data_IF_585324209135
#
_entry.id   IF_585324209135
#
_cell.length_a   1.000
_cell.length_b   1.000
_cell.length_c   1.000
_cell.angle_alpha   90.00
_cell.angle_beta   90.00
_cell.angle_gamma   90.00
#
_symmetry.space_group_name_H-M   'P 1'
#
loop_
_entity.id
_entity.type
_entity.pdbx_description
1 polymer ?
#
# COMPACT_ATOMS: atom_id res chain seq x y z
N UNK A 1 -15.29 4.73 -1.71
CA UNK A 1 -14.52 5.22 -0.39
C UNK A 1 -12.56 6.10 -1.91
N UNK A 2 -12.20 5.42 -1.97
CA UNK A 2 -11.45 6.25 -3.35
C UNK A 2 -11.99 7.01 -4.04
N UNK A 3 -12.93 6.69 -4.68
CA UNK A 3 -14.15 7.69 -5.52
C UNK A 3 -14.56 9.03 -4.66
N UNK A 4 -14.69 8.86 -3.25
CA UNK A 4 -15.35 10.51 -2.66
C UNK A 4 -14.39 11.20 -1.99
N UNK A 5 -13.25 10.51 -2.15
CA UNK A 5 -11.82 11.42 -1.17
C UNK A 5 -11.40 11.70 -3.19
N UNK A 6 -11.61 11.14 -3.98
CA UNK A 6 -11.10 11.17 -5.44
C UNK A 6 -12.42 12.58 -5.76
N UNK A 7 -13.32 12.67 -5.57
CA UNK A 7 -14.63 13.27 -6.40
C UNK A 7 -14.39 14.49 -5.44
N UNK A 8 -14.27 14.62 -4.06
CA UNK A 8 -13.53 15.98 -3.27
C UNK A 8 -12.60 16.44 -4.27
N UNK A 9 -11.63 15.56 -4.65
CA UNK A 9 -9.93 15.99 -5.24
C UNK A 9 -10.13 16.54 -6.65
N UNK A 10 -11.25 16.27 -7.49
CA UNK A 10 -12.21 16.53 -8.64
C UNK A 10 -12.61 18.02 -8.64
N UNK A 11 -13.83 17.71 -7.81
CA UNK A 11 -14.58 19.52 -7.36
C UNK A 11 -13.34 20.12 -7.11
N UNK A 12 -12.63 20.06 -6.93
CA UNK A 12 -11.31 21.24 -6.15
C UNK A 12 -10.67 21.29 -7.41
N UNK A 13 -10.61 20.36 -8.75
CA UNK A 13 -10.12 20.68 -10.05
C UNK A 13 -10.58 21.16 -11.30
N UNK A 14 -12.08 21.75 -10.53
CA UNK A 14 -12.97 22.70 -11.57
C UNK A 14 -12.78 24.14 -11.52
N UNK A 15 -11.45 24.70 -10.31
CA UNK A 15 -11.37 25.57 -9.83
C UNK A 15 -9.98 26.96 -10.38
N UNK A 16 -9.40 25.61 -11.23
CA UNK A 16 -8.30 26.34 -11.98
C UNK A 16 -8.17 25.67 -12.77
N UNK A 17 -8.47 26.70 -14.21
CA UNK A 17 -7.70 26.88 -15.03
C UNK A 17 -6.15 27.39 -15.67
N UNK A 18 -5.24 26.99 -15.21
CA UNK A 18 -4.19 27.16 -14.74
C UNK A 18 -3.61 27.48 -13.25
N UNK A 19 -2.94 27.26 -12.53
CA UNK A 19 -2.58 27.18 -11.52
C UNK A 19 -2.01 25.95 -10.12
N UNK A 20 -1.91 26.20 -9.83
CA UNK A 20 -1.38 24.66 -8.32
C UNK A 20 -2.31 25.28 -6.94
N UNK A 21 -3.47 23.86 -6.77
CA UNK A 21 -4.07 24.24 -5.76
C UNK A 21 -2.92 23.28 -4.49
N UNK A 22 -3.25 23.97 -3.55
CA UNK A 22 -2.86 23.64 -1.82
C UNK A 22 -4.04 22.61 -1.26
N UNK A 23 -4.29 21.09 -0.96
CA UNK A 23 -4.85 20.46 -0.37
C UNK A 23 -3.45 20.17 1.01
N UNK A 24 -4.46 19.23 1.94
CA UNK A 24 -3.55 18.33 3.02
C UNK A 24 -4.53 17.41 3.96
N UNK A 25 -4.04 17.39 4.76
CA UNK A 25 -5.03 16.40 5.87
C UNK A 25 -4.30 16.62 7.37
N UNK A 26 -5.08 16.76 8.04
CA UNK A 26 -4.34 16.62 9.77
C UNK A 26 -5.24 14.99 10.01
N UNK A 27 -4.23 14.04 10.88
CA UNK A 27 -4.88 12.84 11.23
C UNK A 27 -4.86 12.69 12.73
N UNK A 28 -5.34 12.72 13.19
CA UNK A 28 -5.21 11.50 15.10
C UNK A 28 -5.61 10.22 15.10
N UNK A 29 -4.91 9.32 15.59
CA UNK A 29 -5.31 7.89 15.49
C UNK A 29 -5.28 7.43 16.99
N UNK A 30 -6.62 7.00 17.37
CA UNK A 30 -6.36 6.11 18.87
C UNK A 30 -6.19 4.26 18.42
N UNK A 31 -5.70 3.90 19.51
CA UNK A 31 -5.49 2.50 18.72
C UNK A 31 -5.48 1.71 21.00
N UNK A 32 -6.11 0.58 20.34
CA UNK A 32 -5.94 -0.28 21.31
C UNK A 32 -5.79 -1.94 20.81
N UNK A 33 -4.40 -2.27 21.44
CA UNK A 33 -4.01 -3.96 21.15
C UNK A 33 -4.00 -4.78 22.09
N UNK A 34 -4.64 -6.07 21.71
CA UNK A 34 -4.92 -6.94 23.28
C UNK A 34 -3.05 -7.68 23.37
N UNK A 35 -2.38 -7.32 22.19
CA UNK A 35 -1.13 -8.50 22.26
C UNK A 35 -0.27 -7.39 23.06
N UNK A 36 -0.59 -6.09 23.47
CA UNK A 36 0.41 -5.15 24.02
C UNK A 36 -0.32 -4.63 25.67
N UNK A 37 0.82 -5.65 26.89
CA UNK A 37 -0.07 -5.47 27.77
C UNK A 37 0.00 -3.93 28.10
N UNK A 38 0.93 -2.90 28.30
CA UNK A 38 1.50 -1.37 28.44
C UNK A 38 -0.35 -0.76 27.09
N UNK A 39 -0.04 -1.15 26.27
CA UNK A 39 -1.31 -0.51 25.83
C UNK A 39 -2.51 -0.80 26.53
N UNK A 40 -3.08 -2.03 26.30
CA UNK A 40 -4.22 -2.65 27.39
C UNK A 40 -4.63 -2.00 28.95
N UNK A 41 -2.92 -1.88 29.78
CA UNK A 41 -3.58 -1.81 31.39
C UNK A 41 -3.84 -0.10 30.39
N UNK A 42 -3.38 0.92 29.90
CA UNK A 42 -4.03 2.70 29.62
C UNK A 42 -5.22 2.33 28.99
N UNK A 43 -5.83 1.59 28.44
CA UNK A 43 -7.12 1.14 27.82
C UNK A 43 -6.72 2.13 26.14
N UNK A 44 -5.88 1.38 25.65
CA UNK A 44 -5.17 2.65 24.13
C UNK A 44 -4.73 3.64 24.72
N UNK A 45 -4.08 4.22 23.12
CA UNK A 45 -3.17 4.94 23.06
C UNK A 45 -3.79 6.37 21.94
N UNK A 46 -3.58 7.58 22.43
CA UNK A 46 -4.29 8.59 21.19
C UNK A 46 -2.73 9.54 20.81
N UNK A 47 -2.94 9.48 19.82
CA UNK A 47 -1.46 10.01 19.32
C UNK A 47 -1.95 10.65 18.09
N UNK A 48 -0.99 11.67 17.65
CA UNK A 48 -0.87 12.28 15.80
C UNK A 48 -0.07 12.08 14.67
N UNK A 49 -1.55 11.07 14.11
CA UNK A 49 -1.06 10.40 13.30
C UNK A 49 -0.38 11.10 11.97
N UNK A 50 -0.52 12.03 11.07
CA UNK A 50 -0.11 12.51 10.35
C UNK A 50 -0.84 14.12 10.15
N UNK A 51 0.52 14.82 9.33
CA UNK A 51 0.17 15.76 8.88
C UNK A 51 0.71 15.77 7.42
N UNK A 52 -0.33 16.29 6.16
CA UNK A 52 -0.30 16.16 4.79
C UNK A 52 -0.38 17.10 4.11
N UNK A 53 0.69 17.65 3.40
CA UNK A 53 0.38 18.88 2.06
C UNK A 53 0.34 18.36 1.03
N UNK A 54 -0.98 18.58 -0.01
CA UNK A 54 -0.84 18.20 -1.21
C UNK A 54 -0.32 19.55 -2.65
N UNK A 55 0.07 19.16 -3.26
CA UNK A 55 0.41 20.00 -4.38
C UNK A 55 -0.56 19.56 -5.53
N UNK A 56 -1.60 19.71 -6.66
CA UNK A 56 -2.14 19.49 -7.52
C UNK A 56 -2.41 20.52 -8.75
N UNK A 57 -2.09 20.66 -9.64
CA UNK A 57 -2.54 21.35 -10.97
C UNK A 57 -1.55 21.26 -12.58
N UNK A 58 -2.14 22.51 -12.87
CA UNK A 58 -1.38 22.44 -14.27
C UNK A 58 -0.93 23.62 -14.39
N UNK A 59 0.52 23.51 -15.04
CA UNK A 59 0.76 25.27 -15.33
C UNK A 59 1.69 24.69 -17.03
N UNK A 60 1.50 25.71 -18.10
CA UNK A 60 1.73 25.10 -19.46
C UNK A 60 1.61 23.76 -20.00
N UNK A 61 0.52 23.39 -19.73
CA UNK A 61 0.39 22.30 -20.18
C UNK A 61 0.87 20.80 -19.39
N UNK A 62 1.70 21.06 -18.51
CA UNK A 62 2.22 20.45 -17.47
C UNK A 62 1.25 20.12 -16.27
N UNK A 63 0.98 18.94 -16.12
CA UNK A 63 0.16 18.37 -14.86
C UNK A 63 1.59 18.21 -13.58
N UNK A 64 0.66 18.84 -12.18
CA UNK A 64 2.06 18.79 -11.23
C UNK A 64 0.87 18.22 -10.45
N UNK A 65 1.59 16.87 -9.58
CA UNK A 65 1.19 16.32 -8.58
C UNK A 65 2.36 15.64 -7.41
N UNK A 66 1.78 16.53 -6.09
CA UNK A 66 3.07 16.06 -5.20
C UNK A 66 2.19 16.18 -3.89
N UNK A 67 2.49 15.15 -3.05
CA UNK A 67 2.25 14.84 -1.51
C UNK A 67 3.24 14.38 -0.59
N UNK A 68 3.76 15.09 0.66
CA UNK A 68 4.39 15.04 1.32
C UNK A 68 4.14 15.03 2.98
N UNK A 69 4.40 13.75 3.47
CA UNK A 69 3.54 13.61 4.49
C UNK A 69 4.82 13.80 5.87
N UNK A 70 4.20 14.50 7.16
CA UNK A 70 5.27 14.17 8.74
C UNK A 70 4.09 13.28 9.42
N UNK A 71 4.80 12.59 9.92
CA UNK A 71 4.61 11.46 11.25
C UNK A 71 4.76 11.56 12.36
N UNK A 72 4.64 12.66 13.18
CA UNK A 72 4.96 13.15 14.32
C UNK A 72 5.06 11.81 15.43
N UNK A 73 4.54 10.81 15.58
CA UNK A 73 4.06 9.94 16.36
C UNK A 73 5.72 8.80 16.58
N UNK A 74 5.98 8.87 15.20
CA UNK A 74 6.71 7.65 14.88
C UNK A 74 8.26 8.59 14.88
N UNK A 75 8.39 9.78 14.48
CA UNK A 75 9.38 10.88 14.16
C UNK A 75 10.33 10.33 12.69
N UNK A 76 9.15 10.46 11.45
CA UNK A 76 9.91 10.17 10.21
C UNK A 76 8.61 11.41 9.35
N UNK A 77 9.31 11.54 8.40
CA UNK A 77 8.34 11.86 7.10
C UNK A 77 9.06 11.64 5.73
N UNK A 78 8.05 11.24 4.88
CA UNK A 78 8.48 11.26 3.43
C UNK A 78 7.41 11.69 2.43
N UNK A 79 7.55 11.76 0.88
CA UNK A 79 7.03 12.16 0.17
C UNK A 79 6.39 10.85 0.06
N UNK A 80 4.89 10.90 -0.51
CA UNK A 80 3.51 9.86 -1.05
C UNK A 80 4.04 9.81 -2.15
N UNK A 81 4.08 10.73 -3.00
CA UNK A 81 3.87 10.92 -4.81
C UNK A 81 4.28 12.44 -4.98
N UNK A 82 5.11 12.32 -6.12
CA UNK A 82 5.81 13.47 -6.53
C UNK A 82 5.91 13.07 -8.22
N UNK A 83 5.47 13.68 -8.81
CA UNK A 83 5.21 13.73 -10.50
C UNK A 83 5.08 14.82 -11.64
N UNK A 84 5.53 14.65 -12.33
CA UNK A 84 5.32 15.52 -13.73
C UNK A 84 4.89 14.87 -14.81
N UNK A 85 3.78 14.93 -15.18
CA UNK A 85 2.49 14.57 -16.52
C UNK A 85 2.57 15.60 -17.47
N UNK A 86 2.53 15.20 -18.51
CA UNK A 86 2.16 15.47 -20.04
C UNK A 86 0.60 14.70 -20.54
N UNK A 87 -0.25 15.04 -20.98
CA UNK A 87 -0.97 14.77 -22.33
C UNK A 87 -0.43 15.05 -23.14
N UNK A 88 0.16 13.77 -23.97
CA UNK A 88 0.23 13.76 -25.64
C UNK A 88 -0.91 13.39 -26.51
N UNK A 89 -2.13 13.00 -26.00
CA UNK A 89 -2.98 13.07 -26.53
C UNK A 89 -4.73 13.24 -25.43
N UNK A 90 -5.61 12.57 -25.46
CA UNK A 90 -6.86 13.07 -24.87
C UNK A 90 -6.86 11.51 -24.04
N UNK A 91 -6.49 10.69 -24.87
CA UNK A 91 -6.02 8.98 -24.58
C UNK A 91 -5.00 9.05 -23.99
N UNK A 92 -4.04 9.86 -23.66
CA UNK A 92 -2.32 9.13 -23.74
C UNK A 92 -1.24 10.29 -22.82
N UNK A 93 -1.34 9.94 -21.72
CA UNK A 93 -0.64 10.35 -20.49
C UNK A 93 0.70 9.64 -20.55
N UNK A 94 1.62 10.73 -20.46
CA UNK A 94 3.15 10.07 -19.54
C UNK A 94 3.35 10.95 -18.12
N UNK A 95 3.82 10.06 -17.12
CA UNK A 95 4.80 11.08 -16.01
C UNK A 95 5.93 10.51 -15.54
N UNK A 96 6.69 11.67 -15.23
CA UNK A 96 8.14 11.28 -14.41
C UNK A 96 8.07 11.69 -13.07
N UNK A 97 8.10 10.82 -12.42
CA UNK A 97 8.77 11.06 -11.06
C UNK A 97 8.59 9.83 -10.45
N UNK A 98 7.84 10.33 -8.63
CA UNK A 98 7.36 9.35 -8.07
C UNK A 98 5.91 8.60 -8.48
N UNK A 99 5.33 8.18 -8.50
CA UNK A 99 3.81 7.61 -8.62
C UNK A 99 3.91 6.47 -8.39
N UNK A 100 2.22 5.71 -8.19
CA UNK A 100 1.85 4.51 -7.91
C UNK A 100 2.25 3.52 -8.98
N UNK A 101 2.76 2.66 -8.42
CA UNK A 101 2.75 1.44 -9.09
C UNK A 101 1.71 0.97 -9.66
N UNK A 102 1.36 0.30 -10.96
CA UNK A 102 0.05 0.16 -11.98
C UNK A 102 0.13 -1.53 -11.51
N UNK A 103 -0.17 -1.98 -10.21
CA UNK A 103 -0.25 -3.30 -10.01
C UNK A 103 -1.75 -3.57 -9.20
N UNK A 104 -2.46 -4.44 -9.83
CA UNK A 104 -3.80 -4.87 -9.17
C UNK A 104 -4.81 -4.04 -9.34
N UNK A 105 -5.46 -4.31 -7.69
CA UNK A 105 -6.83 -3.08 -7.58
C UNK A 105 -6.28 -1.93 -7.44
N UNK A 106 -6.36 -1.14 -8.03
CA UNK A 106 -6.35 0.38 -7.69
C UNK A 106 -7.73 1.32 -7.73
N UNK A 107 -6.60 2.34 -6.65
CA UNK A 107 -5.61 2.66 -5.96
C UNK A 107 -5.54 1.84 -4.65
N UNK A 108 -6.55 1.15 -4.30
CA UNK A 108 -6.67 0.80 -2.82
C UNK A 108 -7.47 -0.64 -3.23
N UNK A 109 -6.37 -2.13 -2.72
CA UNK A 109 -7.21 -3.12 -2.45
C UNK A 109 -8.27 -3.51 -1.35
N UNK A 110 -8.70 -2.53 -0.30
CA UNK A 110 -8.93 -2.21 0.46
C UNK A 110 -9.82 -1.21 0.92
N UNK A 111 -11.02 -1.30 1.87
CA UNK A 111 -12.10 0.17 2.63
C UNK A 111 -11.38 0.45 3.31
N UNK A 112 -10.39 -0.13 4.19
CA UNK A 112 -9.90 0.28 5.53
C UNK A 112 -9.01 1.00 5.74
N UNK A 113 -8.57 1.72 6.85
CA UNK A 113 -7.43 2.27 6.94
C UNK A 113 -5.98 1.69 7.14
N UNK A 114 -6.06 0.07 7.09
CA UNK A 114 -5.04 -0.09 7.75
C UNK A 114 -4.08 -1.03 6.21
N UNK A 115 -5.33 -0.89 5.02
CA UNK A 115 -4.97 -1.71 3.73
C UNK A 115 -5.10 -3.15 3.64
N UNK A 116 -5.03 -3.92 3.10
CA UNK A 116 -4.70 -4.84 2.64
C UNK A 116 -3.75 -6.16 2.89
N UNK A 117 -3.33 -7.26 3.12
CA UNK A 117 -2.13 -7.97 3.40
C UNK A 117 -1.34 -8.03 2.29
N UNK A 118 -1.61 -7.06 0.94
CA UNK A 118 -0.86 -7.28 -0.07
C UNK A 118 0.03 -5.79 0.29
N UNK A 119 -0.32 -5.35 0.86
CA UNK A 119 0.61 -3.69 0.98
C UNK A 119 1.71 -4.09 1.92
N UNK A 120 2.02 -4.82 3.10
CA UNK A 120 2.91 -5.07 3.91
C UNK A 120 3.75 -5.63 2.82
N UNK A 121 3.73 -6.70 1.82
CA UNK A 121 4.41 -7.19 1.08
C UNK A 121 4.97 -6.17 -0.23
N UNK A 122 4.41 -4.74 -0.57
CA UNK A 122 4.81 -4.22 -1.54
C UNK A 122 3.96 -4.49 -2.64
N UNK A 123 3.02 -4.63 -2.71
CA UNK A 123 2.05 -5.06 -3.54
C UNK A 123 0.77 -3.88 -3.99
N UNK A 124 0.13 -3.37 -2.98
CA UNK A 124 -1.03 -2.82 -2.93
C UNK A 124 -0.31 -1.12 -2.34
N UNK A 125 -0.80 0.56 -2.80
CA UNK A 125 -0.31 1.62 -2.32
C UNK A 125 0.89 1.58 -2.03
N UNK A 126 2.12 1.18 -3.21
CA UNK A 126 2.86 1.20 -3.63
C UNK A 126 3.66 2.40 -4.59
N UNK A 127 4.45 3.27 -4.69
CA UNK A 127 4.54 4.51 -5.16
C UNK A 127 6.53 4.01 -5.50
N UNK A 128 6.94 4.50 -6.41
CA UNK A 128 7.97 4.02 -7.63
C UNK A 128 8.93 5.55 -7.97
N UNK A 129 9.83 5.62 -8.28
CA UNK A 129 10.64 6.35 -8.83
C UNK A 129 10.95 5.64 -10.48
N UNK A 130 10.11 6.15 -11.75
CA UNK A 130 10.24 6.08 -12.86
C UNK A 130 9.68 6.82 -13.45
N UNK A 131 9.37 6.17 -15.00
CA UNK A 131 8.02 6.71 -16.03
C UNK A 131 6.85 6.01 -16.23
N UNK A 132 6.19 6.47 -16.65
CA UNK A 132 4.52 5.73 -16.36
C UNK A 132 3.99 6.27 -17.62
N UNK A 133 3.62 5.26 -18.44
CA UNK A 133 2.61 5.77 -19.68
C UNK A 133 0.82 5.09 -19.05
N UNK A 134 -0.48 5.96 -19.19
CA UNK A 134 -1.54 5.91 -19.18
C UNK A 134 -2.26 5.56 -20.34
N UNK A 135 -2.84 4.60 -20.62
CA UNK A 135 -3.47 4.72 -22.28
C UNK A 135 -5.42 4.73 -22.15
N UNK A 136 -5.94 5.48 -22.18
CA UNK A 136 -7.22 5.31 -21.24
C UNK A 136 -7.94 5.81 -22.76
N UNK A 137 -9.18 4.08 -23.24
CA UNK A 137 -9.85 4.41 -24.49
C UNK A 137 -11.20 3.79 -24.18
N UNK A 138 -12.07 4.17 -24.13
CA UNK A 138 -13.60 3.89 -24.03
C UNK A 138 -13.75 2.57 -22.42
N UNK A 139 -13.53 1.50 -22.34
CA UNK A 139 -13.71 0.75 -21.26
C UNK A 139 -12.35 0.13 -20.95
N UNK A 140 -10.74 0.25 -21.89
CA UNK A 140 -10.13 0.10 -21.57
C UNK A 140 -8.81 0.88 -20.94
N UNK A 141 -8.67 0.37 -20.29
CA UNK A 141 -7.60 1.12 -18.91
C UNK A 141 -6.46 0.58 -18.66
N UNK A 142 -5.13 1.09 -19.82
CA UNK A 142 -3.71 0.21 -20.27
C UNK A 142 -2.60 1.40 -19.05
N UNK A 143 -2.03 0.63 -18.33
CA UNK A 143 -1.04 1.16 -17.70
C UNK A 143 0.67 0.47 -18.06
N UNK A 144 1.50 1.14 -18.53
CA UNK A 144 2.57 0.75 -19.06
C UNK A 144 3.81 1.93 -17.65
N UNK A 145 4.73 0.70 -17.14
CA UNK A 145 5.70 1.82 -16.11
C UNK A 145 6.96 0.82 -16.77
N UNK A 146 7.91 1.52 -16.24
CA UNK A 146 9.56 1.44 -15.52
C UNK A 146 9.97 2.30 -14.35
N UNK A 147 10.25 1.47 -13.53
CA UNK A 147 11.24 2.06 -12.80
C UNK A 147 12.40 2.12 -12.37
N UNK A 148 13.37 2.70 -12.11
CA UNK A 148 14.70 3.35 -11.94
C UNK A 148 14.86 2.18 -10.68
N UNK A 149 14.18 2.66 -9.38
CA UNK A 149 14.19 2.08 -7.70
C UNK A 149 12.73 3.21 -7.41
N UNK A 150 13.00 1.76 -5.93
CA UNK A 150 12.02 2.70 -5.14
C UNK A 150 11.80 4.10 -5.15
N UNK A 151 11.35 4.67 -4.63
CA UNK A 151 10.40 6.29 -4.23
C UNK A 151 11.66 6.29 -3.63
N UNK A 152 12.91 6.26 -2.99
CA UNK A 152 13.99 7.27 -2.58
C UNK A 152 15.18 7.15 -2.87
N UNK A 153 15.06 6.11 -3.82
CA UNK A 153 16.82 5.29 -4.51
C UNK A 153 17.58 5.14 -2.88
N UNK A 154 17.34 5.07 -2.16
CA UNK A 154 17.88 4.39 -1.23
C UNK A 154 17.46 3.38 0.14
N UNK A 155 17.54 2.33 -0.64
CA UNK A 155 17.31 1.00 -0.03
C UNK A 155 17.93 0.78 1.02
N UNK A 156 18.49 1.34 1.96
CA UNK A 156 18.96 1.46 3.35
C UNK A 156 18.00 2.20 3.88
N UNK A 157 17.14 2.91 3.59
CA UNK A 157 16.63 4.21 4.63
C UNK A 157 14.75 3.31 4.80
N UNK A 158 14.53 2.78 5.78
CA UNK A 158 13.37 2.41 6.34
C UNK A 158 12.04 3.35 6.50
N UNK A 159 12.74 4.99 6.60
CA UNK A 159 11.77 6.06 6.51
C UNK A 159 10.90 6.20 5.49
N UNK A 160 10.21 5.75 5.18
CA UNK A 160 9.35 5.95 3.70
C UNK A 160 8.26 5.24 4.05
N UNK A 161 7.55 5.36 2.64
CA UNK A 161 5.81 5.77 2.84
C UNK A 161 5.64 3.87 2.42
N UNK A 162 5.80 4.08 0.88
CA UNK A 162 5.79 2.58 0.08
C UNK A 162 6.45 1.57 1.03
N UNK A 163 6.28 0.45 0.27
CA UNK A 163 6.39 -1.17 0.93
C UNK A 163 7.49 -1.63 0.12
N UNK A 164 8.99 -1.63 0.03
CA UNK A 164 9.87 -1.59 -0.85
C UNK A 164 11.12 -2.94 -0.32
N UNK A 165 11.58 -3.46 -0.67
CA UNK A 165 12.93 -3.88 -0.13
C UNK A 165 13.78 -3.27 0.10
N UNK A 166 14.10 -3.27 1.46
CA UNK A 166 15.31 -2.50 1.42
C UNK A 166 16.63 -3.63 2.39
N UNK A 167 17.58 -3.16 1.97
CA UNK A 167 19.53 -3.52 2.21
C UNK A 167 19.83 -4.01 3.38
N UNK A 168 18.67 -3.09 4.72
CA UNK A 168 19.00 -3.60 5.52
C UNK A 168 18.27 -3.91 6.93
N UNK A 169 18.14 -4.46 7.93
CA UNK A 169 17.32 -4.38 9.04
C UNK A 169 17.07 -3.64 10.03
N UNK A 170 16.65 -2.33 9.15
CA UNK A 170 16.43 -1.36 10.49
C UNK A 170 15.55 -1.03 10.53
N UNK A 171 15.75 -0.93 12.47
CA UNK A 171 14.02 -0.57 13.53
C UNK A 171 13.60 -1.75 13.45
N UNK A 172 13.94 -3.15 13.15
CA UNK A 172 13.60 -4.49 12.62
C UNK A 172 12.51 -4.64 13.67
N UNK A 173 11.55 -5.37 12.79
CA UNK A 173 10.50 -6.13 13.33
C UNK A 173 11.16 -8.46 13.26
N UNK A 174 10.10 -8.88 13.62
CA UNK A 174 10.20 -10.49 13.42
C UNK A 174 11.21 -10.95 11.76
N UNK A 175 11.94 -11.24 11.74
CA UNK A 175 12.79 -11.96 10.36
C UNK A 175 12.93 -11.30 9.83
N UNK A 176 13.45 -9.80 10.19
CA UNK A 176 14.18 -9.31 8.86
C UNK A 176 15.53 -9.47 9.07
N UNK A 177 16.44 -9.58 7.96
CA UNK A 177 17.55 -9.66 7.81
C UNK A 177 18.68 -8.73 6.95
N UNK A 178 19.85 -8.32 7.19
CA UNK A 178 20.48 -7.37 6.54
C UNK A 178 20.90 -7.82 5.45
N UNK A 179 20.21 -8.54 4.77
CA UNK A 179 20.84 -9.42 3.34
C UNK A 179 21.59 -8.80 1.88
N UNK A 180 21.39 -7.44 1.65
CA UNK A 180 21.91 -6.16 1.45
C UNK A 180 21.16 -6.18 -0.37
N UNK A 181 19.72 -6.72 -0.14
CA UNK A 181 19.03 -6.38 -1.50
C UNK A 181 18.57 -5.08 -1.62
N UNK A 182 18.18 -4.77 -2.76
CA UNK A 182 17.68 -4.02 -3.40
C UNK A 182 16.90 -3.69 -4.69
N UNK A 183 15.38 -3.16 -5.09
CA UNK A 183 14.84 -3.19 -6.29
C UNK A 183 15.49 -1.93 -7.36
N UNK A 184 15.71 -3.14 -8.66
CA UNK A 184 16.14 -1.85 -9.19
C UNK A 184 15.79 -2.33 -11.13
N UNK A 185 15.58 -1.61 -12.19
CA UNK A 185 14.88 -1.41 -12.78
C UNK A 185 14.08 -2.44 -13.29
N UNK A 186 12.71 -2.15 -12.73
CA UNK A 186 11.47 -2.93 -13.00
C UNK A 186 10.08 -2.21 -13.89
N UNK A 187 9.97 -3.13 -15.04
CA UNK A 187 8.90 -3.49 -15.75
C UNK A 187 7.66 -3.61 -15.44
N UNK A 188 6.63 -2.75 -15.30
CA UNK A 188 4.94 -2.95 -14.75
C UNK A 188 4.04 -2.80 -16.05
N UNK A 189 3.26 -3.53 -16.31
CA UNK A 189 2.25 -3.33 -17.37
C UNK A 189 1.40 -3.92 -16.20
N UNK A 190 -0.70 -3.05 -16.62
CA UNK A 190 -1.76 -3.30 -15.97
C UNK A 190 -2.47 -3.17 -17.07
N UNK A 191 -3.62 -4.21 -17.33
CA UNK A 191 -4.64 -3.76 -18.07
C UNK A 191 -5.89 -4.13 -17.64
N UNK A 192 -7.04 -2.94 -17.69
CA UNK A 192 -8.09 -3.63 -17.31
C UNK A 192 -9.24 -3.22 -18.27
N UNK A 193 -10.53 -3.70 -18.18
CA UNK A 193 -12.02 -3.54 -18.64
C UNK A 193 -12.89 -3.88 -17.81
N UNK A 194 -13.58 -2.35 -17.79
CA UNK A 194 -14.91 -1.92 -17.26
C UNK A 194 -15.93 -2.03 -18.04
N UNK A 195 -16.43 -3.01 -17.88
CA UNK A 195 -18.08 -3.64 -17.83
C UNK A 195 -19.24 -2.39 -17.40
N UNK A 196 -20.27 -1.99 -18.20
CA UNK A 196 -21.16 -1.53 -17.18
C UNK A 196 -22.50 -2.46 -17.79
N UNK A 197 -22.96 -2.10 -16.60
CA UNK A 197 -24.26 -2.89 -16.77
C UNK A 197 -25.24 -1.88 -16.36
N UNK A 198 -25.64 -1.04 -16.84
CA UNK A 198 -26.51 -0.04 -17.00
C UNK A 198 -27.07 0.10 -15.15
N UNK A 199 -28.15 0.71 -15.31
CA UNK A 199 -28.30 0.66 -13.80
C UNK A 199 -28.09 -0.13 -12.68
N UNK A 200 -27.68 -0.99 -13.29
CA UNK A 200 -27.14 -2.29 -12.06
C UNK A 200 -25.96 -1.61 -11.30
N UNK A 201 -24.99 -1.14 -12.89
CA UNK A 201 -23.54 -1.05 -12.03
C UNK A 201 -22.71 -1.31 -12.72
N UNK A 202 -21.07 -1.40 -12.57
CA UNK A 202 -20.43 -2.05 -13.28
C UNK A 202 -18.99 -2.82 -12.53
N UNK A 203 -18.26 -3.35 -13.79
CA UNK A 203 -17.17 -3.94 -13.35
C UNK A 203 -16.50 -3.87 -13.75
N UNK A 204 -15.36 -4.04 -12.99
CA UNK A 204 -13.82 -3.62 -13.66
C UNK A 204 -13.21 -5.24 -13.84
N UNK A 205 -12.48 -5.74 -14.81
CA UNK A 205 -11.97 -6.98 -14.66
C UNK A 205 -10.13 -6.54 -15.22
N UNK A 206 -9.38 -6.99 -14.43
CA UNK A 206 -8.55 -6.61 -14.95
C UNK A 206 -6.79 -7.47 -14.70
N UNK A 207 -5.80 -7.50 -14.95
CA UNK A 207 -4.49 -8.28 -14.89
C UNK A 207 -3.57 -7.23 -15.03
N UNK A 208 -2.29 -7.32 -14.07
CA UNK A 208 -1.24 -7.42 -13.46
C UNK A 208 -0.40 -7.71 -13.85
N UNK A 209 1.42 -7.52 -14.63
CA UNK A 209 2.31 -7.94 -14.32
C UNK A 209 3.71 -7.12 -13.88
N UNK A 210 4.53 -7.54 -13.01
CA UNK A 210 5.90 -6.72 -12.41
C UNK A 210 6.47 -7.51 -12.78
N UNK A 211 8.13 -7.00 -13.27
CA UNK A 211 9.21 -8.19 -13.64
C UNK A 211 10.69 -6.75 -13.21
N UNK A 212 11.49 -7.38 -12.41
CA UNK A 212 12.29 -6.33 -12.36
C UNK A 212 13.85 -7.16 -11.51
N UNK A 213 14.31 -6.53 -11.54
CA UNK A 213 15.98 -6.93 -10.68
C UNK A 213 16.01 -6.76 -9.71
N UNK A 214 16.92 -7.65 -8.94
CA UNK A 214 17.83 -7.39 -7.16
C UNK A 214 18.61 -7.70 -7.19
N UNK A 215 19.23 -6.03 -7.02
CA UNK A 215 20.93 -6.09 -7.06
C UNK A 215 21.29 -6.70 -5.30
N UNK A 216 21.67 -6.98 -5.38
CA UNK A 216 22.50 -7.03 -3.58
C UNK A 216 23.76 -6.82 -3.52
N UNK A 217 24.15 -5.73 -2.75
CA UNK A 217 25.00 -5.06 -2.33
C UNK A 217 26.39 -5.68 -1.59
N UNK A 218 25.68 -6.68 -0.50
CA UNK A 218 26.86 -7.62 -0.19
C UNK A 218 27.84 -8.54 -1.32
N UNK A 219 27.34 -9.19 -2.23
CA UNK A 219 27.70 -9.91 -3.10
C UNK A 219 28.08 -9.66 -4.60
N UNK A 220 27.75 -8.26 -4.91
CA UNK A 220 27.72 -7.77 -5.98
C UNK A 220 26.85 -8.57 -7.17
N UNK A 221 26.06 -9.22 -7.11
CA UNK A 221 25.14 -9.70 -7.91
C UNK A 221 23.68 -9.61 -8.23
N UNK A 222 23.02 -9.90 -9.37
CA UNK A 222 22.06 -9.49 -9.16
C UNK A 222 20.74 -10.49 -9.69
N UNK A 223 19.71 -10.94 -8.75
CA UNK A 223 19.11 -11.58 -8.79
C UNK A 223 17.58 -10.91 -9.58
N UNK A 224 16.36 -11.48 -9.37
CA UNK A 224 15.40 -11.09 -10.00
C UNK A 224 14.18 -11.04 -8.77
N UNK A 225 12.99 -10.52 -9.52
CA UNK A 225 11.41 -10.44 -8.58
C UNK A 225 10.79 -10.59 -9.60
N UNK A 226 9.50 -10.87 -9.27
CA UNK A 226 8.28 -10.54 -10.38
C UNK A 226 6.94 -11.11 -9.91
N UNK A 227 5.55 -10.40 -9.91
CA UNK A 227 4.59 -10.42 -9.46
C UNK A 227 3.56 -10.60 -10.64
N UNK A 228 2.50 -10.80 -10.05
CA UNK A 228 1.47 -10.71 -11.51
C UNK A 228 -0.13 -10.92 -10.36
N UNK A 229 -1.11 -10.33 -11.18
CA UNK A 229 -2.27 -10.90 -10.45
C UNK A 229 -3.70 -10.08 -11.28
N UNK A 230 -4.48 -10.83 -10.92
CA UNK A 230 -5.69 -10.66 -11.68
C UNK A 230 -7.17 -10.17 -10.67
N UNK A 231 -7.62 -9.42 -10.93
CA UNK A 231 -8.74 -8.38 -9.89
C UNK A 231 -9.99 -8.34 -10.70
N UNK A 232 -11.01 -8.23 -9.52
CA UNK A 232 -12.36 -7.83 -10.08
C UNK A 232 -12.74 -6.61 -8.89
N UNK A 233 -13.26 -5.49 -9.60
CA UNK A 233 -13.84 -4.50 -8.84
C UNK A 233 -15.18 -4.11 -9.13
N UNK A 234 -16.26 -4.36 -8.22
CA UNK A 234 -17.66 -4.46 -8.85
C UNK A 234 -18.13 -3.25 -8.01
N UNK A 235 -19.64 -2.30 -8.73
CA UNK A 235 -19.57 -1.37 -7.69
C UNK A 235 -21.39 -2.43 -8.09
N UNK A 236 -22.15 -1.64 -7.38
CA UNK A 236 -23.83 -2.53 -7.35
C UNK A 236 -24.91 -1.91 -6.25
N UNK A 237 -25.10 -0.55 -7.03
CA UNK A 237 -25.82 -0.08 -6.33
C UNK A 237 -25.38 0.73 -4.98
N UNK A 238 -25.10 0.03 -3.64
CA UNK A 238 -24.63 0.64 -2.34
C UNK A 238 -23.79 -0.37 -2.15
N UNK A 239 -23.23 -1.49 -3.23
CA UNK A 239 -22.37 -2.62 -2.71
C UNK A 239 -21.14 -2.23 -3.53
N UNK A 240 -19.86 -2.41 -2.88
CA UNK A 240 -18.72 -2.75 -3.66
C UNK A 240 -18.07 -3.87 -3.16
N UNK A 241 -17.95 -4.53 -4.34
CA UNK A 241 -16.96 -6.19 -4.06
C UNK A 241 -15.92 -6.00 -4.60
N UNK A 242 -14.61 -6.22 -3.87
CA UNK A 242 -13.25 -6.65 -4.85
C UNK A 242 -12.89 -7.49 -4.59
N UNK A 243 -12.19 -8.40 -5.67
CA UNK A 243 -11.53 -9.84 -5.77
C UNK A 243 -10.08 -9.52 -6.20
N UNK A 244 -9.18 -10.20 -5.72
CA UNK A 244 -8.05 -10.42 -6.55
C UNK A 244 -7.16 -11.58 -5.69
N UNK A 245 -6.41 -12.13 -7.20
CA UNK A 245 -5.81 -13.58 -6.62
C UNK A 245 -4.45 -12.70 -7.36
N UNK A 246 -3.26 -12.85 -6.18
CA UNK A 246 -1.67 -12.37 -7.09
C UNK A 246 -0.73 -13.50 -5.97
N UNK A 247 0.67 -13.43 -7.50
CA UNK A 247 1.38 -14.32 -7.22
C UNK A 247 3.03 -13.49 -7.13
N UNK A 248 3.58 -13.58 -6.18
CA UNK A 248 5.18 -13.15 -6.14
C UNK A 248 6.05 -14.07 -6.23
N UNK A 249 6.89 -13.59 -6.67
CA UNK A 249 8.56 -14.36 -5.90
C UNK A 249 9.72 -13.42 -6.41
N UNK A 250 10.43 -13.72 -5.25
CA UNK A 250 12.06 -13.03 -5.05
C UNK A 250 12.96 -14.00 -5.05
N UNK A 251 13.97 -14.03 -6.33
CA UNK A 251 14.84 -14.74 -5.93
C UNK A 251 16.06 -13.76 -5.88
N UNK A 252 16.61 -13.64 -4.75
CA UNK A 252 17.86 -13.05 -3.87
C UNK A 252 18.99 -13.39 -4.22
N UNK A 253 20.12 -12.83 -4.24
CA UNK A 253 21.73 -13.48 -4.51
C UNK A 253 22.28 -13.55 -2.84
N UNK A 254 21.88 -13.81 -2.04
CA UNK A 254 22.19 -13.75 -0.44
C UNK A 254 23.33 -14.42 -0.37
N UNK A 255 23.95 -13.66 0.36
CA UNK A 255 25.27 -14.29 1.17
C UNK A 255 24.63 -15.59 1.93
N UNK A 256 24.92 -17.09 2.46
CA UNK A 256 24.55 -17.56 3.13
C UNK A 256 24.92 -17.18 4.66
N UNK A 257 26.23 -16.19 5.21
CA UNK A 257 26.09 -15.21 6.17
C UNK A 257 26.75 -14.22 6.51
N UNK A 258 26.62 -13.23 6.94
CA UNK A 258 26.58 -12.18 7.91
C UNK A 258 27.66 -12.71 8.89
N UNK A 259 29.00 -11.59 8.88
CA UNK A 259 29.75 -11.32 10.01
C UNK A 259 28.85 -10.50 10.77
N UNK A 260 28.51 -10.45 12.43
CA UNK A 260 28.53 -9.51 13.32
C UNK A 260 29.92 -9.13 14.23
N UNK A 261 29.56 -7.92 15.22
CA UNK A 261 30.32 -7.10 15.39
C UNK A 261 30.81 -7.90 16.66
N UNK A 262 30.64 -8.81 17.24
CA UNK A 262 31.18 -10.17 18.48
C UNK A 262 31.57 -10.93 17.26
N UNK A 263 32.16 -11.33 15.92
CA UNK A 263 32.64 -12.41 15.64
C UNK A 263 31.88 -13.51 15.55
N UNK A 264 30.61 -13.53 15.51
CA UNK A 264 29.19 -14.16 15.64
C UNK A 264 28.85 -14.16 14.12
N UNK A 265 28.13 -15.27 13.45
CA UNK A 265 27.74 -15.42 11.80
C UNK A 265 26.01 -15.01 11.97
N UNK A 266 25.35 -14.26 11.28
CA UNK A 266 24.08 -14.58 10.90
C UNK A 266 23.55 -15.25 9.66
N UNK A 267 23.17 -16.85 9.47
CA UNK A 267 23.08 -17.13 8.95
C UNK A 267 21.55 -16.22 7.48
N UNK A 268 21.95 -15.77 6.70
CA UNK A 268 20.57 -15.47 5.68
C UNK A 268 19.98 -16.40 5.49
N UNK A 269 19.17 -16.41 4.66
CA UNK A 269 18.21 -16.84 3.57
C UNK A 269 17.71 -16.48 2.50
N UNK A 270 17.84 -17.25 1.55
CA UNK A 270 16.55 -16.99 0.20
C UNK A 270 15.57 -17.12 0.03
N UNK A 271 15.10 -17.91 0.84
CA UNK A 271 13.48 -17.96 1.01
C UNK A 271 12.79 -16.90 2.07
N UNK A 272 13.60 -15.82 2.33
CA UNK A 272 12.91 -14.80 3.06
C UNK A 272 13.44 -13.25 2.26
N UNK A 273 12.69 -12.51 2.08
CA UNK A 273 13.12 -10.89 1.58
C UNK A 273 12.91 -10.16 2.37
N UNK A 274 13.51 -8.98 3.27
CA UNK A 274 13.42 -7.73 3.86
C UNK A 274 12.44 -6.80 3.25
N UNK A 275 11.47 -6.56 3.62
CA UNK A 275 10.81 -5.54 3.54
C UNK A 275 11.04 -4.03 4.76
N UNK A 276 10.77 -3.21 4.11
CA UNK A 276 10.53 -1.63 4.69
C UNK A 276 9.74 -0.53 4.73
N UNK A 277 9.40 -0.22 5.65
CA UNK A 277 8.45 0.98 5.54
C UNK A 277 8.24 1.49 6.56
N UNK A 278 7.95 3.45 7.29
CA UNK A 278 7.17 3.57 8.67
C UNK A 278 8.47 3.86 9.36
N UNK A 279 9.86 3.52 9.25
CA UNK A 279 11.34 3.14 10.03
C UNK A 279 11.19 1.86 10.68
N UNK A 280 10.62 1.00 9.95
CA UNK A 280 10.77 -0.44 10.80
C UNK A 280 10.85 -1.30 9.60
N UNK A 281 11.37 -2.65 9.28
CA UNK A 281 11.59 -3.83 8.41
C UNK A 281 11.04 -5.03 8.90
N UNK A 282 10.87 -5.61 8.21
CA UNK A 282 10.41 -6.74 8.35
C UNK A 282 10.67 -8.07 7.50
N UNK A 283 10.71 -9.54 7.78
CA UNK A 283 10.93 -10.69 6.78
C UNK A 283 9.70 -10.56 6.48
N UNK A 284 9.17 -10.97 4.75
CA UNK A 284 8.53 -11.61 4.05
C UNK A 284 8.90 -13.13 3.17
N UNK A 285 7.95 -13.90 3.32
CA UNK A 285 8.11 -14.81 2.48
C UNK A 285 8.75 -14.64 1.26
N UNK A 286 10.23 -14.92 0.21
CA UNK A 286 10.49 -14.58 -1.11
C UNK A 286 9.45 -15.03 -2.10
N UNK A 287 8.08 -15.85 -1.78
CA UNK A 287 7.43 -16.39 -3.14
C UNK A 287 6.04 -17.41 -1.71
N UNK A 288 4.74 -16.50 -2.52
CA UNK A 288 3.64 -16.98 -2.23
C UNK A 288 2.66 -16.45 -2.83
N UNK A 289 1.24 -17.23 -2.37
CA UNK A 289 0.33 -16.46 -3.42
C UNK A 289 -0.40 -15.62 -2.31
N UNK A 290 -1.21 -14.63 -2.87
CA UNK A 290 -2.40 -14.11 -2.47
C UNK A 290 -3.57 -13.81 -2.45
N UNK A 291 -4.59 -14.14 -1.51
CA UNK A 291 -6.35 -14.23 -1.67
C UNK A 291 -6.63 -12.63 -1.09
N UNK A 292 -7.56 -12.21 -2.31
CA UNK A 292 -8.10 -10.76 -1.11
C UNK A 292 -9.70 -11.11 -1.52
N UNK A 293 -10.45 -10.82 -0.82
CA UNK A 293 -12.13 -10.75 -1.09
C UNK A 293 -12.40 -9.65 0.38
N UNK A 294 -12.86 -8.75 -0.41
CA UNK A 294 -13.62 -7.30 0.40
C UNK A 294 -14.92 -7.25 -0.53
N UNK A 295 -15.60 -7.00 0.77
CA UNK A 295 -17.41 -6.58 0.43
C UNK A 295 -17.70 -5.24 1.69
N UNK A 296 -17.89 -4.18 0.95
CA UNK A 296 -18.51 -2.75 1.33
C UNK A 296 -20.14 -2.40 1.20
N UNK A 297 -20.17 -1.74 2.27
CA UNK A 297 -21.83 -1.45 1.71
C UNK A 297 -22.09 -0.57 1.99
N UNK A 298 -22.33 1.22 1.45
CA UNK A 298 -22.34 2.43 1.79
C UNK A 298 -23.68 2.46 2.15
N UNK A 299 -24.15 3.55 3.29
CA UNK A 299 -25.78 3.36 3.80
C UNK A 299 -25.41 5.10 3.63
N UNK A 300 -26.34 5.71 2.43
CA UNK A 300 -26.43 7.49 2.87
C UNK A 300 -27.14 7.97 3.75
N UNK A 301 -26.73 9.01 4.75
CA UNK A 301 -27.51 9.76 5.73
C UNK A 301 -27.66 10.84 5.34
N UNK A 302 -28.57 11.53 6.11
CA UNK A 302 -28.60 13.07 6.81
C UNK A 302 -28.84 13.15 7.97
N UNK A 303 -28.00 12.76 8.71
CA UNK A 303 -27.94 12.95 10.78
C UNK A 303 -27.14 13.98 10.53
N UNK A 304 -27.23 15.28 10.50
CA UNK A 304 -26.08 16.41 10.97
C UNK A 304 -25.09 16.41 10.41
N UNK A 305 -23.66 15.82 10.83
CA UNK A 305 -22.89 16.23 9.86
C UNK A 305 -22.27 15.20 8.81
N UNK A 306 -22.75 14.06 9.32
CA UNK A 306 -22.81 12.82 8.83
C UNK A 306 -23.89 12.77 7.61
N UNK A 307 -23.33 12.49 6.32
CA UNK A 307 -23.44 12.10 4.88
C UNK A 307 -23.32 10.86 4.61
N UNK A 308 -22.76 9.62 5.33
CA UNK A 308 -22.71 8.35 4.96
C UNK A 308 -21.98 7.18 5.94
N UNK A 309 -22.26 6.32 6.20
CA UNK A 309 -21.57 5.39 6.67
C UNK A 309 -21.04 4.05 5.39
N UNK A 310 -19.96 3.85 5.44
CA UNK A 310 -19.70 2.64 4.97
C UNK A 310 -19.11 1.45 5.70
N UNK A 311 -19.56 0.78 5.28
CA UNK A 311 -19.29 -0.68 6.44
C UNK A 311 -18.60 -1.52 5.42
N UNK A 312 -17.68 -2.47 5.56
CA UNK A 312 -17.02 -3.14 5.38
C UNK A 312 -16.47 -4.39 6.21
N UNK A 313 -15.79 -5.60 5.37
CA UNK A 313 -15.21 -6.59 5.62
C UNK A 313 -13.75 -6.88 4.81
N UNK A 314 -13.06 -6.54 5.13
CA UNK A 314 -12.04 -7.09 3.83
C UNK A 314 -11.15 -7.71 4.67
N UNK A 315 -10.50 -8.85 3.56
CA UNK A 315 -9.87 -10.08 3.94
C UNK A 315 -8.54 -10.22 3.24
N UNK A 316 -7.59 -10.83 3.67
CA UNK A 316 -6.62 -10.99 2.82
C UNK A 316 -6.01 -12.53 3.47
N UNK A 317 -5.64 -13.44 3.10
CA UNK A 317 -4.75 -14.73 2.90
C UNK A 317 -3.14 -14.74 2.05
N UNK A 318 -2.40 -14.68 2.65
CA UNK A 318 -0.98 -15.28 1.76
C UNK A 318 -0.55 -16.68 2.25
N UNK A 319 -0.86 -17.37 1.63
CA UNK A 319 0.03 -18.65 1.22
C UNK A 319 1.18 -18.62 1.04
N UNK A 320 2.39 -18.80 1.46
CA UNK A 320 3.90 -19.20 1.41
C UNK A 320 4.02 -20.46 0.54
N UNK A 321 4.91 -20.21 -0.09
CA UNK A 321 5.41 -21.87 -1.05
C UNK A 321 6.41 -22.65 0.19
N UNK A 322 6.90 -22.24 0.70
CA UNK A 322 7.54 -23.15 2.09
C UNK A 322 6.50 -23.53 3.06
N UNK A 323 6.62 -24.82 3.25
CA UNK A 323 6.26 -25.53 4.27
C UNK A 323 6.29 -24.73 5.81
N UNK A 324 7.64 -24.45 5.52
CA UNK A 324 8.59 -23.79 6.93
C UNK A 324 7.56 -22.86 7.25
N UNK A 325 6.65 -21.93 6.72
CA UNK A 325 6.43 -20.86 7.36
C UNK A 325 4.13 -21.11 6.85
N UNK A 326 4.19 -20.77 7.89
CA UNK A 326 3.04 -20.52 8.18
C UNK A 326 1.87 -19.81 7.12
N UNK A 327 0.36 -19.78 7.21
CA UNK A 327 0.05 -19.52 5.73
C UNK A 327 -0.55 -17.96 7.29
N UNK A 328 -0.34 -16.75 6.51
CA UNK A 328 -0.72 -15.06 7.21
C UNK A 328 -2.21 -15.00 6.61
N UNK A 329 -2.73 -14.11 7.87
CA UNK A 329 -4.21 -14.01 7.44
C UNK A 329 -4.27 -12.60 7.96
N UNK A 330 -5.16 -11.71 7.25
CA UNK A 330 -5.49 -10.36 8.07
C UNK A 330 -6.92 -10.34 7.64
N UNK A 331 -8.01 -9.55 8.55
CA UNK A 331 -9.20 -9.08 8.18
C UNK A 331 -9.68 -7.57 9.05
N UNK A 332 -10.28 -6.90 8.09
CA UNK A 332 -10.51 -5.91 9.46
C UNK A 332 -12.05 -5.47 8.80
N UNK A 333 -12.64 -5.97 9.91
CA UNK A 333 -14.12 -5.00 10.12
C UNK A 333 -14.29 -3.85 10.55
N UNK A 334 -15.11 -2.66 9.90
CA UNK A 334 -15.24 -1.75 9.89
C UNK A 334 -16.36 -0.78 9.58
N UNK A 335 -16.34 0.54 9.82
CA UNK A 335 -17.48 1.27 9.60
C UNK A 335 -16.27 2.70 9.13
N UNK A 336 -16.17 3.19 7.89
CA UNK A 336 -16.08 5.07 7.79
C UNK A 336 -17.18 5.47 7.87
N UNK A 337 -16.95 6.53 8.55
CA UNK A 337 -17.62 7.83 9.04
C UNK A 337 -17.10 8.97 8.01
N UNK A 338 -18.36 9.23 6.89
CA UNK A 338 -18.27 10.55 6.20
C UNK A 338 -19.07 11.49 6.22
N UNK A 339 -18.29 12.61 6.68
CA UNK A 339 -18.93 13.91 7.23
C UNK A 339 -18.05 15.18 6.99
N UNK A 340 -18.75 15.45 5.76
CA UNK A 340 -18.25 16.66 4.89
C UNK A 340 -16.61 16.90 4.96
N UNK A 341 -15.72 17.46 5.32
CA UNK A 341 -14.19 17.00 5.24
C UNK A 341 -13.44 16.50 6.19
N UNK A 342 -14.56 15.68 7.55
CA UNK A 342 -14.18 14.32 8.42
C UNK A 342 -14.27 13.19 7.64
N UNK A 343 -13.19 12.51 7.67
CA UNK A 343 -13.29 11.39 7.92
C UNK A 343 -12.78 10.39 8.80
N UNK A 344 -13.55 9.45 9.34
CA UNK A 344 -13.66 8.42 10.17
C UNK A 344 -13.48 7.12 9.69
N UNK A 345 -12.43 6.46 10.62
CA UNK A 345 -12.27 5.19 10.46
C UNK A 345 -12.11 4.37 11.52
N UNK A 346 -13.08 3.47 11.98
CA UNK A 346 -13.31 2.55 12.94
C UNK A 346 -13.46 1.06 12.26
N UNK A 347 -11.94 0.83 12.89
CA UNK A 347 -11.38 -0.58 12.50
C UNK A 347 -11.47 -1.89 13.52
N UNK A 348 -11.99 -2.98 13.37
CA UNK A 348 -11.36 -4.35 14.04
C UNK A 348 -10.90 -5.01 13.00
N UNK A 349 -9.35 -4.69 13.45
CA UNK A 349 -8.32 -5.56 12.83
C UNK A 349 -7.87 -6.66 13.78
N UNK A 350 -8.28 -7.82 13.00
CA UNK A 350 -8.06 -10.21 13.30
C UNK A 350 -6.62 -10.01 12.49
N UNK A 351 -5.60 -10.19 12.60
CA UNK A 351 -4.49 -10.88 12.66
C UNK A 351 -3.62 -12.19 13.18
N UNK A 352 -3.27 -13.11 11.86
CA UNK A 352 -2.71 -14.40 12.25
C UNK A 352 -1.45 -14.31 11.18
N UNK A 353 -0.31 -14.32 12.08
CA UNK A 353 1.13 -14.39 11.42
C UNK A 353 1.44 -12.96 10.80
N UNK A 354 0.56 -12.20 10.89
CA UNK A 354 0.35 -10.76 10.31
C UNK A 354 1.45 -9.72 11.12
N UNK A 355 2.21 -9.10 10.15
CA UNK A 355 3.33 -7.90 10.71
C UNK A 355 2.20 -7.19 11.24
N UNK A 356 2.57 -6.35 11.92
CA UNK A 356 2.05 -4.93 12.88
C UNK A 356 0.36 -5.49 13.63
N UNK A 357 0.39 -7.08 13.77
CA UNK A 357 -0.90 -7.32 13.82
C UNK A 357 -0.52 -8.76 15.42
N UNK A 358 0.56 -7.72 15.83
CA UNK A 358 1.05 -9.22 17.06
C UNK A 358 2.44 -10.03 16.47
N UNK A 359 2.06 -10.62 15.03
CA UNK A 359 2.23 -11.74 14.45
C UNK A 359 3.74 -11.43 13.49
N UNK A 360 4.59 -12.25 13.06
CA UNK A 360 5.52 -12.37 12.26
C UNK A 360 5.20 -13.63 11.12
N UNK A 361 5.48 -13.26 9.95
CA UNK A 361 5.25 -13.45 8.72
C UNK A 361 6.26 -14.78 8.37
N UNK A 362 7.67 -14.80 8.54
CA UNK A 362 8.72 -15.51 8.50
C UNK A 362 8.77 -16.51 9.69
N UNK A 363 8.81 -16.21 10.70
CA UNK A 363 8.89 -17.21 11.92
C UNK A 363 7.81 -17.88 12.70
N UNK A 364 7.78 -18.24 13.97
CA UNK A 364 7.17 -19.15 14.84
C UNK A 364 5.43 -18.54 14.31
N UNK A 365 5.34 -17.40 13.86
CA UNK A 365 3.77 -16.45 13.92
C UNK A 365 3.23 -16.24 15.41
N UNK A 366 2.31 -16.26 15.71
CA UNK A 366 1.27 -15.74 16.81
C UNK A 366 0.32 -17.01 17.10
N UNK A 367 0.41 -17.25 18.61
CA UNK A 367 -0.53 -18.25 18.71
C UNK A 367 -2.57 -17.67 18.47
N UNK A 368 -2.93 -18.67 17.69
CA UNK A 368 -4.23 -17.71 17.64
C UNK A 368 -4.74 -16.60 16.74
N UNK A 369 -5.29 -15.78 17.12
CA UNK A 369 -5.78 -14.57 16.70
C UNK A 369 -5.31 -13.30 17.67
N UNK A 370 -4.81 -12.39 17.07
CA UNK A 370 -4.75 -11.10 17.67
C UNK A 370 -5.96 -10.16 17.12
N UNK A 371 -6.21 -9.36 17.94
CA UNK A 371 -6.97 -8.26 17.65
C UNK A 371 -6.61 -6.96 18.18
N UNK A 372 -6.99 -6.24 16.97
CA UNK A 372 -6.50 -4.11 17.16
C UNK A 372 -7.63 -3.66 17.15
N UNK A 373 -8.32 -2.40 18.09
CA UNK A 373 -9.10 -1.34 17.44
C UNK A 373 -8.32 -0.42 16.65
N UNK A 374 -8.83 -0.07 15.85
CA UNK A 374 -8.32 1.48 15.02
C UNK A 374 -8.97 2.00 14.93
N UNK A 375 -9.09 3.68 15.65
CA UNK A 375 -10.05 4.60 15.36
C UNK A 375 -9.08 6.00 14.76
N UNK A 376 -9.06 6.42 13.12
CA UNK A 376 -8.77 7.31 12.60
C UNK A 376 -9.33 8.15 12.11
N UNK A 377 -8.99 9.48 12.82
CA UNK A 377 -10.16 10.71 12.53
C UNK A 377 -9.10 11.69 11.15
N UNK A 378 -9.44 11.64 10.73
CA UNK A 378 -8.73 13.27 9.26
C UNK A 378 -9.63 13.90 8.82
N UNK A 379 -9.00 14.90 8.90
CA UNK A 379 -9.80 16.47 8.64
C UNK A 379 -9.21 16.82 7.43
N UNK A 380 -9.29 16.97 6.33
CA UNK A 380 -9.04 17.09 5.15
C UNK A 380 -9.49 18.60 3.92
N UNK A 381 -8.37 19.29 3.63
CA UNK A 381 -8.56 20.98 3.10
C UNK A 381 -8.01 21.14 1.89
#
# INVERSE_FOLDING_TARGET
MAELEQSYAEELKEESQSGIRFGGAVRVQYSYTDWDAGNKERGGDFNFDTFRLNLDGEIKDMILSAEYRFYPSDDWHAPHHAWIGYNFTDQLQGQIGIHQVPFGLLPFASHNFWFSGAYYVGLEDDYDMGLKFLYNQGPWDLALAFYKNEELGNAGNAGRYSVDVISNADGGFAGAQPAGNRETNQFNLRLAHTLDHGDFGTTELGGSGQWGQLYNNNTGKTGDHWATALHLNGNYGRWNVQLQWARYEHNPKNLDAIELADDSFLPLRNDIITMGAYSFSWGVPAKADIGILNVAYTQPLNWGPIDSLTFYSDNTLIEPDKDRFNSIWQNVVGCMIASGPVFTYVDVISGKNMIFSGGDMVGAGNEGRTTRLNINFGYYF
#
